data_IF_569545843220
#
_entry.id   IF_569545843220
#
_cell.length_a   1.000
_cell.length_b   1.000
_cell.length_c   1.000
_cell.angle_alpha   90.00
_cell.angle_beta   90.00
_cell.angle_gamma   90.00
#
_symmetry.space_group_name_H-M   'P 1'
#
loop_
_entity.id
_entity.type
_entity.pdbx_description
1 polymer ?
#
# COMPACT_ATOMS: atom_id res chain seq x y z
N UNK A 1 12.91 -28.76 -47.68
CA UNK A 1 12.70 -29.34 -46.04
C UNK A 1 13.52 -29.23 -45.22
N UNK A 2 13.16 -28.19 -44.06
CA UNK A 2 13.58 -27.02 -43.32
C UNK A 2 14.31 -28.27 -41.96
N UNK A 3 15.32 -28.51 -42.31
CA UNK A 3 15.81 -29.09 -40.51
C UNK A 3 15.36 -28.93 -39.17
N UNK A 4 14.72 -29.03 -38.94
CA UNK A 4 14.51 -28.60 -37.52
C UNK A 4 15.61 -28.63 -36.65
N UNK A 5 16.12 -27.58 -36.62
CA UNK A 5 17.43 -27.39 -35.24
C UNK A 5 16.64 -27.53 -34.22
N UNK A 6 16.84 -28.33 -33.26
CA UNK A 6 16.71 -28.32 -32.13
C UNK A 6 17.65 -27.53 -31.18
N UNK A 7 17.22 -26.24 -30.74
CA UNK A 7 18.17 -26.20 -29.64
C UNK A 7 18.49 -26.26 -28.21
N UNK A 8 19.56 -26.86 -28.03
CA UNK A 8 20.05 -27.63 -26.58
C UNK A 8 19.92 -26.15 -25.74
N UNK A 9 18.74 -26.23 -24.78
CA UNK A 9 18.72 -25.61 -23.44
C UNK A 9 19.58 -26.04 -22.81
N UNK A 10 20.49 -24.97 -22.35
CA UNK A 10 21.47 -24.87 -20.98
C UNK A 10 20.89 -25.84 -19.49
N UNK A 11 21.28 -25.89 -18.50
CA UNK A 11 20.50 -25.77 -17.37
C UNK A 11 20.22 -24.53 -16.75
N UNK A 12 20.70 -23.25 -17.45
CA UNK A 12 20.56 -22.23 -16.58
C UNK A 12 19.53 -21.69 -17.60
N UNK A 13 19.12 -21.74 -18.69
CA UNK A 13 18.03 -22.12 -19.36
C UNK A 13 16.71 -22.27 -19.39
N UNK A 14 17.25 -23.22 -18.97
CA UNK A 14 15.52 -24.13 -18.30
C UNK A 14 15.46 -23.67 -17.17
N UNK A 15 15.88 -23.37 -16.17
CA UNK A 15 15.82 -22.86 -14.36
C UNK A 15 15.03 -21.50 -14.76
N UNK A 16 15.78 -20.64 -16.08
CA UNK A 16 14.64 -19.47 -16.12
C UNK A 16 13.87 -19.60 -16.69
N UNK A 17 13.16 -20.67 -17.09
CA UNK A 17 11.95 -20.51 -18.32
C UNK A 17 10.80 -21.71 -16.92
N UNK A 18 10.98 -21.61 -16.08
CA UNK A 18 10.58 -22.35 -15.04
C UNK A 18 9.93 -21.66 -14.08
N UNK A 19 8.36 -20.85 -13.85
CA UNK A 19 8.27 -20.16 -12.97
C UNK A 19 8.29 -19.81 -11.66
N UNK A 20 8.33 -20.77 -11.19
CA UNK A 20 8.85 -21.27 -9.90
C UNK A 20 9.83 -21.04 -9.52
N UNK A 21 11.14 -21.38 -9.91
CA UNK A 21 12.32 -21.08 -9.97
C UNK A 21 12.85 -19.80 -10.24
N UNK A 22 12.21 -19.21 -11.27
CA UNK A 22 12.18 -17.98 -11.61
C UNK A 22 11.84 -17.20 -10.86
N UNK A 23 10.43 -17.45 -10.00
CA UNK A 23 9.95 -16.60 -8.70
C UNK A 23 11.31 -16.73 -7.33
N UNK A 24 11.33 -17.46 -7.42
CA UNK A 24 12.21 -17.74 -5.78
C UNK A 24 13.61 -16.93 -6.26
N UNK A 25 14.08 -16.93 -7.34
CA UNK A 25 15.41 -16.05 -7.44
C UNK A 25 14.87 -14.41 -7.55
N UNK A 26 13.68 -14.25 -8.39
CA UNK A 26 13.29 -12.69 -7.61
C UNK A 26 13.22 -12.39 -6.37
N UNK A 27 12.05 -13.25 -6.02
CA UNK A 27 12.23 -12.78 -4.07
C UNK A 27 13.76 -12.79 -3.75
N UNK A 28 15.17 -13.68 -3.82
CA UNK A 28 16.03 -13.40 -3.73
C UNK A 28 16.53 -11.57 -4.09
N UNK A 29 16.20 -11.73 -5.36
CA UNK A 29 16.79 -10.21 -6.02
C UNK A 29 16.18 -8.77 -4.37
N UNK A 30 14.88 -9.28 -4.75
CA UNK A 30 14.10 -8.33 -4.18
C UNK A 30 14.52 -7.77 -2.50
N UNK A 31 14.69 -9.45 -2.13
CA UNK A 31 15.46 -9.35 -0.66
C UNK A 31 16.82 -8.99 -0.33
N UNK A 32 17.29 -8.69 -1.57
CA UNK A 32 18.78 -8.27 -1.39
C UNK A 32 18.83 -6.40 -1.50
N UNK A 33 17.83 -6.34 -2.35
CA UNK A 33 18.06 -4.79 -3.10
C UNK A 33 17.17 -4.36 -1.68
N UNK A 34 15.81 -4.89 -0.97
CA UNK A 34 15.22 -4.24 0.15
C UNK A 34 15.09 -5.23 1.20
N UNK A 35 16.41 -5.47 2.24
CA UNK A 35 16.57 -6.27 3.22
C UNK A 35 15.26 -6.03 4.15
N UNK A 36 15.08 -4.69 4.08
CA UNK A 36 13.69 -4.20 5.02
C UNK A 36 12.19 -4.38 4.63
N UNK A 37 12.14 -5.37 3.50
CA UNK A 37 10.92 -5.38 2.80
C UNK A 37 10.14 -6.05 2.78
N UNK A 38 10.26 -7.21 4.18
CA UNK A 38 9.74 -8.20 4.76
C UNK A 38 9.06 -7.55 6.31
N UNK A 39 9.92 -6.95 6.82
CA UNK A 39 9.31 -6.59 8.30
C UNK A 39 8.51 -4.87 8.74
N UNK A 40 8.56 -4.18 7.81
CA UNK A 40 7.69 -3.08 7.92
C UNK A 40 7.32 -2.45 6.27
N UNK A 41 6.19 -2.00 6.94
CA UNK A 41 5.79 -0.94 5.73
C UNK A 41 6.33 0.38 5.61
N UNK A 42 7.55 -0.30 4.52
CA UNK A 42 8.20 1.24 3.70
C UNK A 42 7.65 2.43 3.39
N UNK A 43 7.63 3.23 4.07
CA UNK A 43 7.31 4.70 2.86
C UNK A 43 8.11 5.44 3.39
N UNK A 44 8.56 5.91 2.41
CA UNK A 44 9.88 6.87 1.65
C UNK A 44 9.31 7.96 1.29
N UNK A 45 8.95 8.79 2.78
CA UNK A 45 8.29 10.20 1.96
C UNK A 45 9.59 11.36 1.75
N UNK A 46 10.92 10.98 1.55
CA UNK A 46 11.85 11.52 0.45
C UNK A 46 10.91 11.84 -0.45
N UNK A 47 11.61 13.44 -0.70
CA UNK A 47 11.18 14.31 -1.83
C UNK A 47 12.49 14.45 -2.45
N UNK A 48 13.68 14.11 -2.05
CA UNK A 48 14.65 13.97 -2.72
C UNK A 48 15.74 12.89 -3.39
N UNK A 49 16.48 12.69 -3.09
CA UNK A 49 17.05 11.15 -4.02
C UNK A 49 17.53 10.14 -2.65
N UNK A 50 16.28 9.40 -1.93
CA UNK A 50 16.33 8.53 -1.16
C UNK A 50 17.12 7.52 -1.98
N UNK A 51 18.17 6.85 -0.83
CA UNK A 51 18.31 5.90 -1.05
C UNK A 51 17.09 4.45 -0.96
N UNK A 52 15.81 4.71 -1.38
CA UNK A 52 15.00 3.96 -1.44
C UNK A 52 15.01 2.86 -1.94
N UNK A 53 15.00 1.63 -1.90
CA UNK A 53 15.71 0.21 -2.34
C UNK A 53 15.38 0.36 -3.84
N UNK A 54 16.27 0.82 -4.27
CA UNK A 54 16.87 0.74 -5.81
C UNK A 54 16.45 -0.15 -6.65
N UNK A 55 15.04 -0.64 -6.96
CA UNK A 55 14.67 -2.05 -7.62
C UNK A 55 14.99 -2.09 -9.10
N UNK A 56 16.16 -1.57 -9.40
CA UNK A 56 17.18 -1.08 -10.32
C UNK A 56 16.90 -3.18 -11.48
N UNK A 57 17.20 -3.93 -10.79
CA UNK A 57 17.55 -5.02 -10.98
C UNK A 57 16.38 -5.82 -11.09
N UNK A 58 15.06 -5.71 -10.05
CA UNK A 58 13.93 -5.65 -10.88
C UNK A 58 13.50 -5.34 -12.05
N UNK A 59 13.60 -4.01 -12.32
CA UNK A 59 13.05 -2.98 -13.21
C UNK A 59 13.75 -3.60 -14.72
N UNK A 60 15.34 -4.04 -14.74
CA UNK A 60 15.77 -4.17 -15.76
C UNK A 60 15.28 -6.08 -15.93
N UNK A 61 15.21 -7.03 -15.46
CA UNK A 61 14.25 -8.15 -15.53
C UNK A 61 13.15 -7.99 -16.06
N UNK A 62 12.16 -6.94 -15.54
CA UNK A 62 11.06 -6.88 -16.30
C UNK A 62 10.61 -6.50 -18.05
N UNK A 63 11.95 -6.44 -18.70
CA UNK A 63 12.35 -5.76 -19.58
C UNK A 63 12.66 -7.05 -20.55
N UNK A 64 12.48 -8.08 -20.31
CA UNK A 64 12.83 -9.82 -20.54
C UNK A 64 12.55 -10.23 -21.46
N UNK A 65 11.03 -10.34 -20.99
CA UNK A 65 10.43 -11.09 -21.56
C UNK A 65 9.07 -11.32 -20.62
N UNK A 66 7.80 -12.08 -21.14
CA UNK A 66 6.52 -11.97 -20.66
C UNK A 66 6.61 -12.43 -19.29
N UNK A 67 7.17 -13.75 -19.09
CA UNK A 67 7.20 -13.89 -17.45
C UNK A 67 8.25 -13.69 -16.77
N UNK A 68 9.18 -13.38 -16.97
CA UNK A 68 10.01 -12.19 -16.03
C UNK A 68 9.25 -10.66 -15.38
N UNK A 69 8.57 -10.44 -16.82
CA UNK A 69 7.59 -9.18 -16.62
C UNK A 69 6.54 -9.34 -15.35
N UNK A 70 5.91 -10.77 -15.11
CA UNK A 70 4.89 -10.91 -14.26
C UNK A 70 6.09 -11.10 -13.09
N UNK A 71 6.93 -11.77 -13.05
CA UNK A 71 7.48 -12.17 -11.75
C UNK A 71 8.26 -10.81 -11.17
N UNK A 72 8.53 -9.95 -12.04
CA UNK A 72 9.27 -8.99 -11.14
C UNK A 72 8.45 -7.71 -11.34
N UNK A 73 7.00 -7.96 -11.73
CA UNK A 73 6.20 -6.55 -12.08
C UNK A 73 5.32 -7.05 -10.56
N UNK A 74 4.95 -8.21 -10.03
CA UNK A 74 4.75 -8.71 -8.48
C UNK A 74 5.54 -8.17 -7.31
N UNK A 75 6.49 -8.30 -7.53
CA UNK A 75 7.85 -7.96 -6.05
C UNK A 75 7.31 -6.50 -6.63
N UNK A 76 7.51 -5.85 -7.33
CA UNK A 76 7.80 -4.23 -7.77
C UNK A 76 6.36 -3.48 -7.10
N UNK A 77 5.09 -3.64 -7.62
CA UNK A 77 3.84 -3.43 -7.00
C UNK A 77 3.47 -4.37 -5.80
N UNK A 78 3.75 -5.42 -5.34
CA UNK A 78 3.32 -6.00 -4.21
C UNK A 78 3.16 -4.47 -2.61
N UNK A 79 3.77 -3.82 -2.41
CA UNK A 79 4.18 -2.63 -1.44
C UNK A 79 4.73 -1.45 -2.65
N UNK A 80 4.20 -0.98 -3.35
CA UNK A 80 4.14 0.63 -4.35
C UNK A 80 4.90 1.35 -2.88
N UNK A 81 6.28 1.94 -2.91
CA UNK A 81 7.14 2.31 -1.96
C UNK A 81 6.67 3.79 -1.91
N UNK A 82 5.77 4.32 -2.49
CA UNK A 82 5.01 5.80 -2.15
C UNK A 82 3.79 5.50 -1.88
N UNK A 83 3.50 6.12 -0.60
CA UNK A 83 2.08 6.68 -0.21
C UNK A 83 1.12 7.06 -1.22
N UNK A 84 -0.32 7.01 -1.42
CA UNK A 84 -1.43 7.44 -2.50
C UNK A 84 -1.08 6.78 -3.56
N UNK A 85 -1.94 7.70 -4.37
CA UNK A 85 -2.20 7.38 -5.82
C UNK A 85 -1.19 7.93 -6.96
N UNK A 86 0.57 8.54 -6.08
CA UNK A 86 1.61 9.02 -6.67
C UNK A 86 1.97 8.18 -7.94
N UNK A 87 2.54 6.30 -7.25
CA UNK A 87 3.01 5.79 -8.24
C UNK A 87 2.04 5.44 -9.57
N UNK A 88 0.46 5.57 -9.10
CA UNK A 88 -0.47 5.10 -10.39
C UNK A 88 -0.75 6.48 -10.61
N UNK A 89 -0.36 8.14 -10.40
CA UNK A 89 -0.27 9.07 -11.61
C UNK A 89 0.05 9.14 -12.66
N UNK A 90 1.30 8.65 -12.81
CA UNK A 90 2.62 8.51 -14.25
C UNK A 90 1.87 7.15 -15.04
N UNK A 91 0.96 6.65 -14.41
CA UNK A 91 0.74 5.36 -15.59
C UNK A 91 -0.68 5.92 -16.09
N UNK A 92 -0.79 5.37 -17.65
CA UNK A 92 -2.17 5.75 -18.44
C UNK A 92 -3.37 4.92 -17.56
N UNK A 93 -4.26 5.95 -17.65
CA UNK A 93 -5.49 5.22 -17.15
C UNK A 93 -6.33 3.34 -17.22
N UNK A 94 -5.73 3.28 -18.38
CA UNK A 94 -6.45 1.92 -18.75
C UNK A 94 -4.88 1.49 -18.10
N UNK A 95 -3.90 1.30 -17.80
CA UNK A 95 -2.89 0.26 -17.43
C UNK A 95 -2.57 0.30 -15.96
N UNK A 96 -3.68 1.23 -15.09
CA UNK A 96 -3.15 1.00 -13.60
C UNK A 96 -4.13 0.05 -13.10
N UNK A 97 -5.43 -0.67 -13.62
CA UNK A 97 -5.90 -1.94 -13.33
C UNK A 97 -4.89 -3.38 -13.23
N UNK A 98 -4.10 -3.15 -14.42
CA UNK A 98 -3.13 -3.99 -14.06
C UNK A 98 -1.86 -4.28 -13.02
N UNK A 99 -1.51 -3.17 -13.14
CA UNK A 99 -0.54 -2.40 -11.36
C UNK A 99 -1.30 -3.16 -10.04
N UNK A 100 -2.61 -2.47 -10.19
CA UNK A 100 -3.22 -2.33 -9.05
C UNK A 100 -3.95 -4.17 -8.61
N UNK A 101 -3.55 -4.95 -9.18
CA UNK A 101 -3.59 -6.23 -8.82
C UNK A 101 -2.59 -6.85 -8.67
N UNK A 102 -1.58 -6.30 -8.63
CA UNK A 102 -0.21 -7.02 -8.10
C UNK A 102 -0.13 -6.43 -6.50
N UNK A 103 -0.63 -5.25 -5.99
CA UNK A 103 -0.90 -4.77 -4.78
C UNK A 103 -1.77 -5.96 -3.53
N UNK A 104 -0.48 -5.75 -2.95
CA UNK A 104 -1.33 -6.68 -1.33
C UNK A 104 -1.22 -5.40 -0.43
N UNK A 105 -0.07 -4.36 -0.31
CA UNK A 105 -0.75 -3.70 0.57
C UNK A 105 -0.07 -2.29 0.44
N UNK A 106 -1.44 -1.64 0.76
CA UNK A 106 -1.54 -0.40 0.06
C UNK A 106 -0.97 0.86 1.00
N UNK A 107 -0.71 2.00 0.82
CA UNK A 107 -0.50 3.10 1.63
C UNK A 107 -1.29 4.49 1.31
N UNK A 108 -2.21 4.93 2.19
CA UNK A 108 -2.58 6.51 1.60
C UNK A 108 -2.16 6.91 3.02
N UNK A 109 -1.86 9.08 2.75
CA UNK A 109 -1.62 9.51 3.69
C UNK A 109 -2.41 10.93 3.25
N UNK A 110 -3.23 11.05 4.39
CA UNK A 110 -4.66 11.71 4.45
C UNK A 110 -3.70 13.28 4.74
N UNK A 111 -3.15 14.11 4.04
CA UNK A 111 -1.97 15.48 4.73
C UNK A 111 -3.00 16.64 4.56
N UNK A 112 -3.27 17.55 4.82
CA UNK A 112 -3.82 18.90 5.36
C UNK A 112 -3.78 19.92 4.04
N UNK A 113 -3.17 20.08 3.28
CA UNK A 113 -3.01 21.39 3.02
C UNK A 113 -3.01 21.40 1.16
N UNK A 114 -4.31 20.70 0.47
CA UNK A 114 -4.58 20.49 -0.69
C UNK A 114 -6.02 19.85 -1.09
N UNK A 115 -6.95 20.31 -1.06
CA UNK A 115 -8.41 19.85 -1.41
C UNK A 115 -7.86 19.41 -3.05
N UNK A 116 -7.11 19.88 -3.75
CA UNK A 116 -6.63 19.83 -5.30
C UNK A 116 -5.81 18.25 -4.91
N UNK A 117 -4.82 17.87 -4.05
CA UNK A 117 -4.72 16.91 -4.10
C UNK A 117 -5.43 15.52 -3.66
N UNK A 118 -6.04 16.10 -2.98
CA UNK A 118 -7.33 15.32 -2.34
C UNK A 118 -8.09 14.69 -3.87
N UNK A 119 -8.09 16.06 -4.69
CA UNK A 119 -9.34 15.42 -5.66
C UNK A 119 -8.44 14.42 -6.94
N UNK A 120 -7.19 14.89 -7.13
CA UNK A 120 -6.43 14.38 -7.57
C UNK A 120 -6.05 12.94 -7.43
N UNK A 121 -6.16 12.61 -5.70
CA UNK A 121 -6.52 11.05 -5.17
C UNK A 121 -7.34 10.00 -5.88
N UNK A 122 -8.58 10.89 -5.59
CA UNK A 122 -9.76 10.98 -5.99
C UNK A 122 -9.60 10.39 -7.70
N UNK A 123 -9.48 11.11 -8.28
CA UNK A 123 -9.02 11.03 -10.09
C UNK A 123 -8.63 10.22 -10.17
N UNK A 124 -7.45 9.24 -9.65
CA UNK A 124 -6.45 8.49 -9.96
C UNK A 124 -6.96 7.38 -9.58
N UNK A 125 -8.08 6.95 -8.28
CA UNK A 125 -8.52 6.09 -7.48
C UNK A 125 -10.01 5.74 -8.06
N UNK A 126 -10.79 6.16 -8.00
CA UNK A 126 -12.10 6.46 -8.79
C UNK A 126 -11.86 4.66 -9.44
N UNK A 127 -11.97 4.56 -10.55
CA UNK A 127 -11.92 3.32 -11.14
C UNK A 127 -11.04 2.38 -11.26
N UNK A 128 -10.21 2.57 -10.08
CA UNK A 128 -9.35 1.34 -9.96
C UNK A 128 -9.91 0.31 -8.50
N UNK A 129 -10.00 -0.90 -8.89
CA UNK A 129 -10.05 -1.77 -7.55
C UNK A 129 -8.47 -2.96 -7.36
N UNK A 130 -8.56 -2.94 -5.96
CA UNK A 130 -7.18 -3.51 -5.58
C UNK A 130 -7.44 -4.59 -4.89
N UNK A 131 -8.07 -6.05 -5.82
CA UNK A 131 -8.20 -7.19 -5.66
C UNK A 131 -8.07 -7.76 -5.00
N UNK A 132 -6.16 -7.73 -4.40
CA UNK A 132 -5.33 -8.46 -3.74
C UNK A 132 -4.97 -7.76 -2.58
N UNK A 133 -5.25 -6.73 -2.52
CA UNK A 133 -4.55 -5.90 -1.29
C UNK A 133 -5.64 -6.58 0.52
N UNK A 134 -4.63 -6.94 0.94
CA UNK A 134 -5.12 -7.71 2.19
C UNK A 134 -4.85 -6.41 3.48
N UNK A 135 -3.96 -5.40 3.19
CA UNK A 135 -3.58 -4.55 4.13
C UNK A 135 -3.51 -3.34 3.74
N UNK A 136 -3.96 -2.48 4.49
CA UNK A 136 -3.93 -0.80 4.11
C UNK A 136 -3.14 -0.16 5.62
N UNK A 137 -2.68 1.30 4.95
CA UNK A 137 -2.22 1.77 5.94
C UNK A 137 -2.72 3.05 5.74
N UNK A 138 -3.33 3.91 6.17
CA UNK A 138 -4.07 5.20 6.51
C UNK A 138 -3.27 6.22 7.82
N UNK A 139 -2.50 6.83 7.02
CA UNK A 139 -1.55 8.15 7.75
C UNK A 139 -2.69 9.38 7.94
N UNK A 140 -3.47 9.37 8.98
CA UNK A 140 -3.94 10.55 9.53
C UNK A 140 -3.16 11.55 10.06
N UNK A 141 -2.94 12.99 8.96
CA UNK A 141 -2.05 14.10 9.66
C UNK A 141 -2.86 15.01 10.54
N UNK A 142 -2.15 15.71 11.48
CA UNK A 142 -3.05 17.17 11.82
C UNK A 142 -3.96 17.75 11.52
N UNK A 143 -4.64 18.61 11.83
CA UNK A 143 -5.32 19.64 11.56
C UNK A 143 -6.19 19.16 10.67
N UNK A 144 -6.42 18.07 10.39
CA UNK A 144 -7.44 17.43 9.36
C UNK A 144 -9.18 18.13 10.08
N UNK A 145 -9.65 19.26 9.54
CA UNK A 145 -10.83 20.10 9.67
C UNK A 145 -12.14 18.65 9.19
N UNK A 146 -11.77 18.14 8.11
CA UNK A 146 -12.38 16.74 7.37
C UNK A 146 -11.46 15.53 6.99
N UNK A 147 -11.47 14.72 7.91
CA UNK A 147 -11.01 13.50 7.81
C UNK A 147 -11.52 12.42 6.31
N UNK A 148 -11.16 12.82 5.49
CA UNK A 148 -11.68 12.38 4.32
C UNK A 148 -11.27 10.84 3.44
N UNK A 149 -11.14 9.61 3.74
CA UNK A 149 -10.92 8.72 3.44
C UNK A 149 -10.92 8.58 1.82
N UNK A 150 -10.21 8.90 0.84
CA UNK A 150 -10.63 8.74 -0.41
C UNK A 150 -11.30 7.10 -0.64
N UNK A 151 -12.23 7.64 -1.67
CA UNK A 151 -12.99 6.00 -1.98
C UNK A 151 -11.80 5.36 -3.24
N UNK A 152 -11.54 4.46 -2.52
CA UNK A 152 -11.25 3.12 -3.62
C UNK A 152 -11.35 1.74 -2.97
N UNK A 153 -11.54 1.03 -3.83
CA UNK A 153 -12.07 -0.59 -3.69
C UNK A 153 -11.14 -1.25 -3.59
N UNK A 154 -11.39 -2.27 -1.80
CA UNK A 154 -9.96 -3.27 -2.07
C UNK A 154 -10.69 -4.55 -1.24
N UNK A 155 -11.64 -5.36 -2.22
CA UNK A 155 -12.78 -6.17 -1.29
C UNK A 155 -11.70 -7.37 -0.57
N UNK A 156 -10.50 -7.55 -0.89
CA UNK A 156 -9.52 -8.44 0.18
C UNK A 156 -9.13 -7.83 1.39
N UNK A 157 -9.21 -6.16 1.77
CA UNK A 157 -8.79 -5.78 2.62
C UNK A 157 -9.52 -6.38 4.18
N UNK A 158 -8.63 -6.85 5.11
CA UNK A 158 -8.41 -7.48 6.01
C UNK A 158 -7.82 -6.40 7.20
N UNK A 159 -7.07 -6.31 6.83
CA UNK A 159 -6.13 -5.29 7.96
C UNK A 159 -6.45 -4.14 7.41
N UNK A 160 -6.49 -3.18 8.35
CA UNK A 160 -6.54 -1.39 8.32
C UNK A 160 -5.59 -1.12 9.39
N UNK A 161 -4.35 -0.24 9.04
CA UNK A 161 -3.96 0.13 10.36
C UNK A 161 -4.16 1.86 10.11
N UNK A 162 -4.54 2.48 10.83
CA UNK A 162 -4.76 3.84 11.30
C UNK A 162 -3.58 4.84 11.92
N UNK A 163 -2.83 5.09 11.48
CA UNK A 163 -1.47 6.00 11.66
C UNK A 163 -2.27 7.02 12.05
N UNK A 164 -2.13 7.66 13.35
CA UNK A 164 -2.59 8.80 13.50
C UNK A 164 -0.97 9.50 14.27
N UNK A 165 -1.41 10.94 13.60
CA UNK A 165 -0.28 11.58 14.55
C UNK A 165 -0.75 13.04 14.97
N UNK A 166 -0.78 13.67 16.01
CA UNK A 166 -0.88 14.39 17.12
C UNK A 166 -0.38 15.41 16.45
N UNK A 167 -0.25 16.75 15.92
CA UNK A 167 0.37 18.09 16.34
C UNK A 167 -0.40 18.88 17.08
N UNK A 168 -0.68 18.74 18.39
CA UNK A 168 -1.08 19.78 19.41
C UNK A 168 -1.46 20.89 19.31
N UNK A 169 -2.99 20.55 18.27
CA UNK A 169 -3.85 21.71 17.81
C UNK A 169 -5.13 21.26 18.70
N UNK A 170 -5.65 22.23 19.00
CA UNK A 170 -6.80 21.60 19.76
C UNK A 170 -8.20 21.34 19.20
N UNK A 171 -8.09 19.97 18.81
CA UNK A 171 -9.59 19.37 18.70
C UNK A 171 -10.11 19.84 19.70
N UNK A 172 -11.72 20.16 19.02
CA UNK A 172 -12.51 20.43 19.51
C UNK A 172 -13.07 19.41 20.51
N UNK A 173 -13.60 19.17 21.82
CA UNK A 173 -14.08 18.14 22.60
C UNK A 173 -14.94 17.45 21.71
N UNK A 174 -15.74 18.25 21.47
CA UNK A 174 -16.96 17.37 20.32
C UNK A 174 -16.92 17.43 18.41
N UNK A 175 -15.57 16.90 18.48
CA UNK A 175 -15.13 15.76 17.16
C UNK A 175 -16.00 14.73 16.75
N UNK A 176 -17.17 14.67 15.78
CA UNK A 176 -17.69 13.45 15.69
C UNK A 176 -16.44 12.86 14.31
N UNK A 177 -15.97 13.13 14.61
CA UNK A 177 -14.87 12.83 13.51
C UNK A 177 -14.21 11.17 13.88
N UNK A 178 -14.13 10.86 14.84
CA UNK A 178 -14.48 9.52 15.28
C UNK A 178 -15.25 8.57 14.16
N UNK A 179 -16.24 9.01 14.58
CA UNK A 179 -18.29 8.68 14.33
C UNK A 179 -17.97 8.68 12.72
N UNK A 180 -17.77 9.59 12.02
CA UNK A 180 -17.78 9.85 10.63
C UNK A 180 -17.00 8.69 10.17
N UNK A 181 -15.35 8.64 10.95
CA UNK A 181 -14.25 8.22 10.11
C UNK A 181 -14.96 6.35 10.31
N UNK A 182 -15.17 6.18 11.04
CA UNK A 182 -15.84 4.59 11.47
C UNK A 182 -17.26 4.12 10.83
N UNK A 183 -18.08 5.38 10.43
CA UNK A 183 -19.42 4.92 9.22
C UNK A 183 -18.43 4.63 8.06
N UNK A 184 -17.52 5.63 7.43
CA UNK A 184 -17.26 5.17 5.65
C UNK A 184 -16.17 4.41 6.18
N UNK A 185 -15.27 3.87 7.15
CA UNK A 185 -14.34 2.42 6.66
C UNK A 185 -15.14 1.34 6.98
N UNK A 186 -16.53 1.39 8.00
CA UNK A 186 -17.60 0.61 7.51
C UNK A 186 -17.94 0.02 6.16
N UNK A 187 -18.55 1.06 5.11
CA UNK A 187 -18.97 1.71 4.29
C UNK A 187 -18.17 0.54 3.33
N UNK A 188 -16.57 1.18 3.00
CA UNK A 188 -15.76 1.13 2.55
C UNK A 188 -14.54 -0.21 2.09
N UNK A 189 -14.94 -0.88 3.58
CA UNK A 189 -14.08 -2.21 3.89
C UNK A 189 -15.16 -3.16 4.71
N UNK A 190 -16.13 -3.62 3.80
CA UNK A 190 -17.36 -4.47 4.71
C UNK A 190 -16.52 -5.92 5.06
N UNK A 191 -15.67 -6.16 4.34
CA UNK A 191 -14.89 -7.52 4.48
C UNK A 191 -13.70 -7.44 5.49
N UNK A 192 -13.29 -6.09 6.54
CA UNK A 192 -12.76 -6.03 7.23
C UNK A 192 -12.49 -6.30 8.85
N UNK A 193 -11.57 -7.41 9.20
CA UNK A 193 -11.55 -7.99 10.07
C UNK A 193 -10.42 -7.24 11.34
N UNK A 194 -9.78 -6.59 11.09
CA UNK A 194 -8.89 -6.14 12.28
C UNK A 194 -9.23 -4.80 11.70
N UNK A 195 -8.19 -3.82 12.87
CA UNK A 195 -8.30 -2.06 12.99
C UNK A 195 -6.94 -2.33 14.14
N UNK A 196 -6.10 -2.09 13.29
CA UNK A 196 -5.06 -1.28 14.44
C UNK A 196 -4.72 0.30 14.23
N UNK A 197 -4.94 0.25 15.56
CA UNK A 197 -4.92 1.98 15.91
C UNK A 197 -3.36 2.46 16.30
N UNK A 198 -2.58 3.00 15.71
CA UNK A 198 -1.16 3.11 16.49
C UNK A 198 -1.02 4.90 16.65
N UNK A 199 -1.21 5.20 17.39
CA UNK A 199 -0.52 6.49 18.10
C UNK A 199 -0.76 6.70 19.82
N UNK A 200 -0.44 7.34 20.29
CA UNK A 200 -0.64 8.00 21.67
C UNK A 200 -1.35 9.35 21.68
N UNK A 201 -1.60 9.65 20.48
CA UNK A 201 -2.60 11.02 20.51
C UNK A 201 -3.93 10.28 21.02
N UNK A 202 -4.54 12.10 21.34
CA UNK A 202 -5.95 12.19 22.34
C UNK A 202 -7.26 11.56 21.16
N UNK A 203 -6.61 11.81 19.41
CA UNK A 203 -7.66 11.33 18.72
C UNK A 203 -7.78 9.98 18.32
N UNK A 204 -6.12 9.14 19.09
CA UNK A 204 -5.85 7.76 19.01
C UNK A 204 -6.99 7.17 19.74
N UNK A 205 -6.88 8.06 21.07
CA UNK A 205 -7.50 7.52 22.36
C UNK A 205 -8.92 7.11 21.94
N UNK A 206 -9.55 8.20 21.59
CA UNK A 206 -10.83 8.42 21.07
C UNK A 206 -11.61 7.45 20.78
N UNK A 207 -10.57 7.29 18.93
CA UNK A 207 -10.92 6.31 18.08
C UNK A 207 -10.79 5.08 18.54
N UNK A 208 -9.94 4.47 19.56
CA UNK A 208 -9.79 2.74 20.37
C UNK A 208 -11.21 2.87 20.77
N UNK A 209 -11.40 3.86 21.32
CA UNK A 209 -12.99 3.75 22.50
C UNK A 209 -14.00 4.03 21.74
N UNK A 210 -13.94 4.29 19.99
CA UNK A 210 -16.03 4.36 19.92
C UNK A 210 -15.88 3.59 19.07
N UNK A 211 -14.70 2.97 18.12
CA UNK A 211 -14.42 2.31 16.88
C UNK A 211 -15.16 0.38 17.20
N UNK A 212 -14.56 -0.02 18.55
CA UNK A 212 -15.40 -1.29 18.46
C UNK A 212 -17.27 -1.82 19.05
N UNK A 213 -17.61 -0.16 18.83
CA UNK A 213 -19.14 0.11 19.12
C UNK A 213 -19.34 0.23 17.71
N UNK A 214 -18.89 1.18 17.01
CA UNK A 214 -19.20 1.24 15.18
C UNK A 214 -19.23 0.34 14.60
N UNK A 215 -17.98 -0.53 14.80
CA UNK A 215 -17.82 -1.64 13.70
C UNK A 215 -17.70 -3.32 14.05
N UNK A 216 -18.85 -3.48 15.04
CA UNK A 216 -19.21 -4.60 15.23
C UNK A 216 -18.46 -5.79 14.44
N UNK A 217 -17.99 -6.82 15.61
CA UNK A 217 -16.90 -8.01 14.70
C UNK A 217 -15.78 -7.27 13.81
N UNK A 218 -15.29 -6.48 14.36
CA UNK A 218 -13.66 -6.04 13.68
C UNK A 218 -13.25 -5.88 14.86
N UNK A 219 -11.83 -6.48 14.93
CA UNK A 219 -10.83 -6.49 16.01
C UNK A 219 -10.37 -5.62 15.81
N UNK A 220 -10.52 -4.76 16.81
CA UNK A 220 -10.11 -3.16 17.42
C UNK A 220 -9.14 -3.38 18.33
N UNK A 221 -7.82 -2.75 18.35
CA UNK A 221 -6.39 -2.85 18.83
C UNK A 221 -5.63 -1.41 18.80
N UNK A 222 -5.12 -1.07 19.80
CA UNK A 222 -4.49 -0.39 20.64
C UNK A 222 -2.68 -0.24 20.42
N UNK A 223 -1.89 0.24 19.14
CA UNK A 223 -0.08 -0.38 19.37
C UNK A 223 0.45 0.82 19.19
N UNK A 224 1.18 0.87 21.00
CA UNK A 224 1.70 2.36 20.85
C UNK A 224 2.92 2.55 20.27
N UNK A 225 3.38 1.03 20.54
CA UNK A 225 5.03 0.63 19.78
C UNK A 225 5.00 0.10 18.21
N UNK A 226 4.00 0.59 17.60
CA UNK A 226 4.15 0.66 15.88
C UNK A 226 5.04 2.32 15.66
N UNK A 227 5.81 2.52 15.99
CA UNK A 227 6.85 3.35 16.05
C UNK A 227 7.46 3.24 14.52
N UNK A 228 6.23 4.17 13.45
CA UNK A 228 7.23 4.09 12.53
C UNK A 228 8.16 5.52 12.42
N UNK A 229 9.30 5.01 12.41
CA UNK A 229 10.15 6.51 11.87
C UNK A 229 9.95 7.05 10.75
N UNK A 230 9.22 7.92 10.88
CA UNK A 230 8.91 8.91 9.92
C UNK A 230 9.51 10.11 9.71
N UNK A 231 10.76 10.15 9.58
CA UNK A 231 11.46 11.21 9.41
C UNK A 231 11.08 11.98 8.03
N UNK A 232 10.86 13.09 8.25
CA UNK A 232 10.10 14.19 7.81
C UNK A 232 11.14 14.69 7.16
#
# INVERSE_FOLDING_TARGET
MPSSTTVEMTAPQRVLSIPELLGEIFEWIALKENPKHRSQPWICHCNGPCKCPNNTTLRRCALVNHLWFQEAMRLLWERPGKPNANPFSRIPPARRQIYANFVKIFCLSLRLRHHRWLGKQKKVLRDITFPNATIAYIYAFPGLDKLEVPPFRAPALKTLYLLMQDLWYSFDRDSEIPYKLARRIKTLFPTLKRLVIADVSFLATRCAQIMPEQLPGVDVSSDADLDFELHY
#
